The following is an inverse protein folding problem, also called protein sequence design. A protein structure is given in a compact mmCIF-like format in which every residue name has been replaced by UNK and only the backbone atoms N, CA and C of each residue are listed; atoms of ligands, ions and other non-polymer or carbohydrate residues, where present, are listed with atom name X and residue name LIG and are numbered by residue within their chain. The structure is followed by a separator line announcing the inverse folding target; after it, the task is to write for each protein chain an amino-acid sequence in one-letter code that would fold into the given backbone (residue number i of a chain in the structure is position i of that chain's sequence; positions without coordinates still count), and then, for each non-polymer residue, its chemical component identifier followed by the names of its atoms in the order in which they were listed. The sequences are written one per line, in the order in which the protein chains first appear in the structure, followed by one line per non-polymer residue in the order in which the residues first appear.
data_IF_038704535327
#
_entry.id   IF_038704535327
#
_cell.length_a   1.000
_cell.length_b   1.000
_cell.length_c   1.000
_cell.angle_alpha   90.00
_cell.angle_beta   90.00
_cell.angle_gamma   90.00
#
_symmetry.space_group_name_H-M   'P 1'
#
loop_
_entity.id
_entity.type
_entity.pdbx_description
1 polymer ?
#
# COMPACT_ATOMS: atom_id res chain seq x y z
N UNK A 1 11.72 -1.37 22.11
CA UNK A 1 11.99 -2.95 22.40
C UNK A 1 11.87 -3.43 20.52
N UNK A 2 10.76 -2.74 20.35
CA UNK A 2 10.64 -3.40 18.63
C UNK A 2 11.58 -2.49 17.74
N UNK A 3 11.72 -1.38 18.23
CA UNK A 3 12.63 -0.78 17.42
C UNK A 3 14.48 -1.29 17.77
N UNK A 4 14.89 -1.66 18.93
CA UNK A 4 16.07 -2.63 19.33
C UNK A 4 16.43 -3.96 18.45
N UNK A 5 14.93 -4.27 18.91
CA UNK A 5 14.79 -6.08 17.95
C UNK A 5 15.20 -6.22 16.62
N UNK A 6 14.97 -4.88 15.54
CA UNK A 6 14.91 -4.51 14.29
C UNK A 6 16.54 -4.36 14.22
N UNK A 7 16.59 -3.46 15.35
CA UNK A 7 18.31 -2.42 14.86
C UNK A 7 19.15 -3.93 15.42
N UNK A 8 19.07 -5.04 16.16
CA UNK A 8 19.89 -6.05 16.13
C UNK A 8 19.81 -6.83 15.15
N UNK A 9 19.09 -7.28 14.05
CA UNK A 9 19.07 -7.79 12.94
C UNK A 9 20.02 -7.08 11.46
N UNK A 10 20.35 -5.66 11.65
CA UNK A 10 20.92 -4.94 10.89
C UNK A 10 22.39 -6.05 10.32
N UNK A 11 22.28 -6.31 8.94
CA UNK A 11 23.53 -6.28 8.45
C UNK A 11 23.88 -5.71 7.25
N UNK A 12 25.10 -5.26 6.73
CA UNK A 12 25.43 -5.16 4.98
C UNK A 12 24.82 -6.07 4.46
N UNK A 13 24.49 -7.44 3.75
CA UNK A 13 24.04 -7.79 3.15
C UNK A 13 22.30 -8.10 2.86
N UNK A 14 21.52 -7.51 4.28
CA UNK A 14 20.05 -7.55 4.29
C UNK A 14 19.75 -6.90 3.55
N UNK A 15 18.13 -7.66 2.76
CA UNK A 15 17.58 -6.85 2.05
C UNK A 15 17.13 -5.72 1.95
N UNK A 16 16.19 -4.50 1.29
CA UNK A 16 15.69 -3.49 1.60
C UNK A 16 14.14 -3.99 1.98
N UNK A 17 13.49 -3.89 2.95
CA UNK A 17 12.24 -4.17 3.26
C UNK A 17 10.99 -3.00 3.41
N UNK A 18 10.20 -3.25 2.53
CA UNK A 18 9.08 -1.94 3.47
C UNK A 18 7.98 -2.74 4.50
N UNK A 19 7.98 -1.91 5.85
CA UNK A 19 7.26 -2.28 6.73
C UNK A 19 6.41 -1.36 7.33
N UNK A 20 4.95 -1.80 7.06
CA UNK A 20 4.02 -1.02 7.61
C UNK A 20 4.20 -0.88 9.36
N UNK A 21 4.15 0.27 10.12
CA UNK A 21 4.66 0.67 11.45
C UNK A 21 3.76 1.33 11.92
N UNK A 22 4.45 1.76 13.48
CA UNK A 22 3.35 3.13 13.91
C UNK A 22 4.74 4.43 14.50
N UNK A 23 4.32 5.29 14.16
CA UNK A 23 5.15 6.86 14.14
C UNK A 23 4.33 7.57 15.45
N UNK A 24 5.12 7.39 16.49
CA UNK A 24 4.47 8.50 17.77
C UNK A 24 5.29 9.50 17.55
N UNK A 25 4.66 10.27 18.04
CA UNK A 25 4.51 11.94 18.62
C UNK A 25 5.04 11.93 19.97
N UNK A 26 6.01 11.89 20.93
CA UNK A 26 5.46 12.19 22.22
C UNK A 26 5.61 13.41 22.82
N UNK A 27 5.10 13.88 23.93
CA UNK A 27 5.13 14.76 25.01
C UNK A 27 6.40 15.03 25.47
N UNK A 28 6.62 15.95 26.27
CA UNK A 28 7.66 15.89 27.26
C UNK A 28 7.35 14.87 28.62
N UNK A 29 6.48 14.68 28.63
CA UNK A 29 5.72 13.68 30.03
C UNK A 29 5.94 12.05 29.08
N UNK A 30 5.97 11.84 27.35
CA UNK A 30 6.04 10.09 27.20
C UNK A 30 4.67 10.05 26.77
N UNK A 31 3.41 10.89 27.36
CA UNK A 31 2.47 10.35 26.56
C UNK A 31 1.99 10.90 24.95
N UNK A 32 1.66 9.74 24.01
CA UNK A 32 1.56 9.95 22.74
C UNK A 32 0.41 11.11 22.10
N UNK A 33 1.09 11.88 21.59
CA UNK A 33 0.57 13.48 21.02
C UNK A 33 -0.61 12.96 19.43
N UNK A 34 0.47 12.28 18.79
CA UNK A 34 -0.05 12.09 17.24
C UNK A 34 0.62 10.35 17.48
N UNK A 35 -0.60 9.63 16.92
CA UNK A 35 0.08 8.07 15.98
C UNK A 35 -0.04 8.16 14.45
N UNK A 36 0.51 7.75 14.15
CA UNK A 36 0.47 7.74 12.50
C UNK A 36 0.62 5.76 11.97
N UNK A 37 0.04 5.43 10.95
CA UNK A 37 -0.02 4.52 9.92
C UNK A 37 0.86 4.73 9.11
N UNK A 38 1.99 3.93 9.21
CA UNK A 38 3.88 4.72 7.91
C UNK A 38 4.06 3.46 7.73
N UNK A 39 4.34 3.29 6.16
CA UNK A 39 5.05 2.27 5.66
C UNK A 39 6.62 3.33 6.11
N UNK A 40 7.12 2.16 6.30
CA UNK A 40 8.88 2.49 6.56
C UNK A 40 9.85 1.81 5.44
N UNK A 41 10.62 2.50 5.28
CA UNK A 41 11.86 1.67 4.22
C UNK A 41 12.81 1.45 5.68
N UNK A 42 13.58 -0.07 5.64
CA UNK A 42 14.22 -1.09 6.27
C UNK A 42 15.16 -1.66 5.40
N UNK A 43 16.52 -1.04 5.91
CA UNK A 43 17.73 -1.34 5.15
C UNK A 43 18.99 -1.01 6.47
N UNK A 44 19.91 -2.21 6.02
CA UNK A 44 21.23 -1.68 6.62
C UNK A 44 21.61 -0.62 7.25
N UNK A 45 20.91 0.52 7.08
CA UNK A 45 20.75 2.02 7.30
C UNK A 45 20.25 2.39 8.69
N UNK A 46 19.26 1.69 8.52
CA UNK A 46 17.81 1.32 10.30
C UNK A 46 16.30 2.20 9.12
N UNK A 47 15.39 2.27 9.76
CA UNK A 47 14.05 2.91 9.39
C UNK A 47 14.12 4.21 9.18
N UNK A 48 13.30 4.08 7.77
CA UNK A 48 13.29 5.73 7.38
C UNK A 48 11.83 5.94 6.73
N UNK A 49 10.76 6.49 7.43
CA UNK A 49 9.38 7.07 7.02
C UNK A 49 9.29 7.26 5.78
N UNK A 50 8.38 6.95 5.04
CA UNK A 50 8.41 6.67 3.54
C UNK A 50 7.15 7.78 3.49
N UNK A 51 6.32 7.03 3.77
CA UNK A 51 4.46 6.58 3.50
C UNK A 51 3.48 7.48 4.80
N UNK A 52 2.63 7.84 5.05
CA UNK A 52 1.81 7.98 6.15
C UNK A 52 0.58 7.60 5.74
N UNK A 53 -0.53 6.63 5.85
CA UNK A 53 -2.09 6.67 5.79
C UNK A 53 -2.53 7.72 5.60
N UNK A 54 -3.61 8.20 4.47
CA UNK A 54 -4.41 9.37 4.56
C UNK A 54 -6.12 8.81 4.99
N UNK A 55 -6.17 7.56 4.39
CA UNK A 55 -7.50 7.65 4.83
C UNK A 55 -7.79 6.78 6.18
N UNK A 56 -8.54 7.26 6.91
CA UNK A 56 -8.67 6.72 8.16
C UNK A 56 -10.13 6.06 8.55
N UNK A 57 -10.34 4.27 7.53
CA UNK A 57 -12.02 3.92 8.39
C UNK A 57 -12.22 4.39 9.27
N UNK A 58 -13.43 4.46 9.46
CA UNK A 58 -14.07 5.09 10.97
C UNK A 58 -15.71 4.87 10.72
N UNK A 59 -15.84 3.28 10.02
CA UNK A 59 -16.59 2.37 10.09
C UNK A 59 -17.01 0.52 10.49
N UNK A 60 -17.64 -0.13 10.70
CA UNK A 60 -17.97 -0.90 10.85
C UNK A 60 -17.18 -1.36 12.21
N UNK A 61 -16.04 -2.57 12.46
CA UNK A 61 -15.56 -2.55 13.13
C UNK A 61 -13.81 -1.58 13.35
N UNK A 62 -13.66 -0.60 12.50
CA UNK A 62 -12.79 0.17 12.55
C UNK A 62 -13.05 1.71 13.26
N UNK A 63 -12.23 1.73 14.27
CA UNK A 63 -12.26 3.55 14.64
C UNK A 63 -10.67 4.01 14.53
N UNK A 64 -10.34 4.32 13.58
CA UNK A 64 -8.95 4.97 12.77
C UNK A 64 -8.54 6.30 13.67
N UNK A 65 -9.85 7.22 13.12
CA UNK A 65 -10.35 8.67 13.47
C UNK A 65 -9.78 9.16 14.88
N UNK A 66 -10.23 8.26 15.78
CA UNK A 66 -9.90 8.32 17.28
C UNK A 66 -8.60 8.33 17.78
N UNK A 67 -7.47 7.72 16.45
CA UNK A 67 -6.61 7.40 17.30
C UNK A 67 -4.77 7.57 16.68
N UNK A 68 -5.63 7.41 15.64
CA UNK A 68 -4.62 7.76 14.23
C UNK A 68 -4.90 9.32 13.63
N UNK A 69 -3.46 10.12 13.29
CA UNK A 69 -3.65 11.35 12.21
C UNK A 69 -3.27 10.92 11.18
N UNK A 70 -3.91 11.35 9.84
CA UNK A 70 -3.76 11.19 8.81
C UNK A 70 -2.72 11.95 8.42
N UNK A 71 -2.33 11.43 6.96
CA UNK A 71 -1.01 11.30 6.37
C UNK A 71 -1.40 12.72 5.17
N UNK A 72 -1.14 13.56 4.57
CA UNK A 72 -1.47 14.48 3.34
C UNK A 72 -0.54 14.23 2.01
N UNK A 73 0.55 14.21 2.22
CA UNK A 73 1.51 13.64 1.04
C UNK A 73 1.30 12.66 0.42
N UNK A 74 1.45 12.35 -0.64
CA UNK A 74 1.75 10.64 -1.44
C UNK A 74 3.69 10.70 -1.54
N UNK A 75 3.50 9.39 -1.97
CA UNK A 75 4.59 8.86 -1.83
C UNK A 75 5.03 8.31 -3.11
N UNK A 76 6.15 8.72 -4.08
CA UNK A 76 6.84 8.11 -5.09
C UNK A 76 8.08 7.48 -4.41
N UNK A 77 8.15 6.13 -4.47
CA UNK A 77 9.49 5.51 -3.75
C UNK A 77 10.56 5.46 -4.63
N UNK A 78 11.48 5.23 -4.54
CA UNK A 78 12.53 5.34 -5.44
C UNK A 78 13.88 4.80 -5.38
N UNK A 79 13.52 3.18 -5.84
CA UNK A 79 14.45 2.05 -5.43
C UNK A 79 15.40 1.46 -6.67
N UNK A 80 16.62 1.16 -7.04
CA UNK A 80 17.22 0.99 -7.81
C UNK A 80 16.95 1.01 -9.23
N UNK A 81 16.47 2.60 -9.44
CA UNK A 81 16.04 3.07 -10.93
C UNK A 81 14.78 2.84 -10.77
N UNK A 82 13.86 2.41 -10.13
CA UNK A 82 11.98 2.15 -10.07
C UNK A 82 11.42 3.03 -9.55
N UNK A 83 10.33 3.63 -9.86
CA UNK A 83 9.62 4.23 -9.32
C UNK A 83 8.38 3.45 -8.68
N UNK A 84 8.08 3.27 -7.39
CA UNK A 84 7.03 2.73 -7.05
C UNK A 84 5.89 3.69 -6.20
N UNK A 85 4.73 3.66 -6.45
CA UNK A 85 3.63 4.63 -5.87
C UNK A 85 3.32 3.65 -4.87
N UNK A 86 2.96 4.42 -3.23
CA UNK A 86 3.26 3.47 -2.31
C UNK A 86 1.18 4.27 -1.56
N UNK A 87 0.87 3.09 -0.94
CA UNK A 87 -0.24 2.87 -0.12
C UNK A 87 -0.53 1.92 0.83
N UNK A 88 -1.37 2.33 1.48
CA UNK A 88 -1.61 1.49 2.75
C UNK A 88 -3.01 1.28 2.95
N UNK A 89 -3.44 0.11 2.94
CA UNK A 89 -4.64 -0.48 2.79
C UNK A 89 -5.94 0.00 2.58
N UNK A 90 -6.89 0.93 3.52
CA UNK A 90 -7.65 1.58 3.37
C UNK A 90 -7.46 2.83 1.94
N UNK A 91 -6.19 2.93 1.57
CA UNK A 91 -5.95 4.34 0.38
C UNK A 91 -6.25 4.05 -0.74
N UNK A 92 -6.30 2.55 -0.90
CA UNK A 92 -6.78 1.98 -2.85
C UNK A 92 -8.21 2.21 -2.67
N UNK A 93 -9.06 2.27 -1.85
CA UNK A 93 -10.47 2.02 -2.16
C UNK A 93 -10.98 3.57 -2.25
N UNK A 94 -11.89 3.82 -3.19
CA UNK A 94 -12.96 4.59 -3.11
C UNK A 94 -14.13 4.96 -2.37
N UNK A 95 -14.15 5.69 -1.71
CA UNK A 95 -15.62 5.49 -0.86
C UNK A 95 -16.52 6.80 -0.70
N UNK A 96 -17.22 7.12 -0.60
CA UNK A 96 -17.89 8.75 -0.40
C UNK A 96 -17.75 9.17 0.99
N UNK A 97 -17.15 8.08 1.58
CA UNK A 97 -17.49 8.46 3.36
C UNK A 97 -16.04 9.36 3.26
N UNK A 98 -14.98 9.28 2.86
CA UNK A 98 -14.02 10.08 2.33
C UNK A 98 -13.99 11.24 1.27
N UNK A 99 -12.95 12.64 2.20
CA UNK A 99 -12.94 13.62 1.32
C UNK A 99 -11.82 13.42 0.48
N UNK A 100 -10.64 12.78 0.80
CA UNK A 100 -9.95 12.64 -0.94
C UNK A 100 -9.71 11.34 -1.15
N UNK A 101 -9.10 11.19 -2.24
CA UNK A 101 -8.55 9.72 -2.89
C UNK A 101 -7.38 9.75 -2.98
N UNK A 102 -6.80 9.23 -2.35
CA UNK A 102 -5.42 8.84 -2.57
C UNK A 102 -4.89 8.06 -4.01
N UNK A 103 -5.71 7.15 -4.75
CA UNK A 103 -5.29 7.08 -6.05
C UNK A 103 -4.91 7.59 -6.60
N UNK A 104 -6.31 8.72 -7.02
CA UNK A 104 -6.24 9.77 -7.88
C UNK A 104 -5.49 10.67 -7.42
N UNK A 105 -5.11 11.30 -6.28
CA UNK A 105 -3.84 12.63 -6.24
C UNK A 105 -2.58 11.83 -6.52
N UNK A 106 -2.44 10.77 -6.06
CA UNK A 106 -0.94 10.08 -6.69
C UNK A 106 -0.72 9.97 -7.92
N UNK A 107 -2.39 9.65 -9.04
CA UNK A 107 -2.18 9.62 -10.50
C UNK A 107 -1.73 11.13 -10.78
N UNK A 108 -2.54 12.10 -10.52
CA UNK A 108 -2.52 13.54 -10.88
C UNK A 108 -0.77 14.07 -10.80
N UNK A 109 -0.13 13.55 -9.43
CA UNK A 109 0.54 13.85 -8.99
C UNK A 109 2.40 13.30 -9.95
N UNK A 110 2.27 11.81 -10.71
CA UNK A 110 2.70 11.46 -11.26
C UNK A 110 2.54 11.82 -13.03
N UNK A 111 1.52 12.28 -13.30
CA UNK A 111 1.42 13.34 -14.49
C UNK A 111 1.89 14.48 -14.49
N UNK A 112 1.77 15.05 -13.28
CA UNK A 112 2.38 16.57 -13.68
C UNK A 112 4.01 16.26 -13.24
N UNK A 113 4.17 15.68 -12.47
CA UNK A 113 5.79 15.18 -12.76
C UNK A 113 5.94 14.33 -13.88
N UNK A 114 5.29 13.45 -14.76
CA UNK A 114 5.55 12.88 -15.98
C UNK A 114 6.47 12.25 -15.46
N UNK A 115 5.88 11.17 -14.04
CA UNK A 115 6.74 10.31 -13.97
C UNK A 115 6.38 9.15 -14.02
N UNK A 116 7.07 7.88 -15.12
CA UNK A 116 6.52 6.56 -14.88
C UNK A 116 6.59 5.61 -13.54
N UNK A 117 5.78 5.05 -13.24
CA UNK A 117 5.93 4.06 -12.19
C UNK A 117 5.71 2.59 -12.89
N UNK A 118 6.84 2.10 -12.10
CA UNK A 118 7.10 0.83 -12.34
C UNK A 118 6.32 0.06 -11.58
N UNK A 119 5.59 0.31 -10.37
CA UNK A 119 4.49 -0.66 -9.51
C UNK A 119 3.86 0.43 -8.69
N UNK A 120 2.60 0.25 -8.07
CA UNK A 120 2.63 0.58 -6.79
C UNK A 120 1.99 -0.55 -6.06
N UNK A 121 2.48 -0.37 -4.55
CA UNK A 121 2.80 -0.87 -3.87
C UNK A 121 1.60 -0.92 -2.40
N UNK A 122 1.12 -1.91 -2.18
CA UNK A 122 -0.19 -1.58 -0.92
C UNK A 122 0.12 -2.72 0.45
N UNK A 123 0.07 -1.73 1.39
CA UNK A 123 0.71 -2.59 2.24
C UNK A 123 -0.64 -2.82 3.70
N UNK A 124 -1.31 -3.55 3.42
CA UNK A 124 -2.52 -4.17 4.45
C UNK A 124 -2.48 -5.09 5.28
N UNK A 125 -3.32 -5.00 6.28
CA UNK A 125 -3.50 -5.74 7.11
C UNK A 125 -5.35 -5.73 7.32
N UNK A 126 -5.89 -6.06 5.82
CA UNK A 126 -7.74 -5.57 5.34
C UNK A 126 -8.52 -7.25 6.08
N UNK A 127 -9.09 -6.73 7.14
CA UNK A 127 -10.07 -8.05 7.61
C UNK A 127 -11.17 -9.05 6.25
N UNK A 128 -10.87 -10.00 6.82
CA UNK A 128 -11.48 -11.29 6.40
C UNK A 128 -13.26 -10.96 6.04
N UNK A 129 -13.96 -10.60 4.97
CA UNK A 129 -15.33 -11.22 4.62
C UNK A 129 -15.41 -11.84 3.75
N UNK A 130 -16.67 -12.46 3.63
CA UNK A 130 -16.89 -13.69 2.64
C UNK A 130 -16.98 -12.51 1.38
N UNK A 131 -16.49 -12.93 -0.15
CA UNK A 131 -16.37 -11.75 -1.09
C UNK A 131 -15.52 -10.63 -1.13
N UNK A 132 -14.51 -10.29 -0.08
CA UNK A 132 -13.70 -9.52 0.32
C UNK A 132 -12.68 -9.94 -1.07
N UNK A 133 -11.86 -10.40 -0.91
CA UNK A 133 -10.92 -11.09 -1.84
C UNK A 133 -11.77 -10.57 -3.68
N UNK A 134 -12.96 -11.38 -4.02
CA UNK A 134 -13.12 -10.68 -5.28
C UNK A 134 -13.53 -8.95 -5.72
N UNK A 135 -13.69 -8.77 -4.50
CA UNK A 135 -13.35 -6.83 -4.43
C UNK A 135 -12.25 -6.00 -4.49
N UNK A 136 -11.16 -6.81 -3.25
CA UNK A 136 -9.84 -6.33 -3.86
C UNK A 136 -8.99 -6.58 -4.97
N UNK A 137 -9.41 -7.73 -5.58
CA UNK A 137 -8.75 -8.41 -7.10
C UNK A 137 -9.24 -6.73 -8.23
N UNK A 138 -10.87 -6.56 -7.94
CA UNK A 138 -11.16 -5.47 -8.94
C UNK A 138 -10.55 -4.56 -8.86
N UNK A 139 -10.56 -3.72 -7.82
CA UNK A 139 -9.98 -2.95 -7.26
C UNK A 139 -8.38 -2.68 -7.88
N UNK A 140 -7.50 -3.64 -7.05
CA UNK A 140 -6.30 -3.84 -7.28
C UNK A 140 -5.99 -3.78 -9.46
N UNK A 141 -7.01 -4.73 -9.83
CA UNK A 141 -7.31 -4.07 -11.13
C UNK A 141 -7.67 -3.10 -11.73
N UNK A 142 -8.19 -1.96 -11.51
CA UNK A 142 -8.92 -1.07 -11.68
C UNK A 142 -7.54 0.25 -11.54
N UNK A 143 -7.18 0.04 -10.53
CA UNK A 143 -5.63 0.91 -10.45
C UNK A 143 -4.54 0.70 -10.97
N UNK A 144 -4.20 -1.01 -11.08
CA UNK A 144 -3.21 -1.23 -12.40
C UNK A 144 -3.25 -1.10 -13.72
N UNK A 145 -3.94 -0.99 -14.13
CA UNK A 145 -4.54 -0.55 -15.44
C UNK A 145 -4.63 1.42 -15.68
N UNK A 146 -5.07 2.55 -14.56
CA UNK A 146 -4.51 3.63 -14.66
C UNK A 146 -3.62 4.00 -14.32
N UNK A 147 -2.73 3.12 -13.74
CA UNK A 147 -0.88 3.86 -13.83
C UNK A 147 -0.75 2.65 -14.90
N UNK A 148 -0.93 1.99 -15.58
CA UNK A 148 -0.30 1.24 -16.61
C UNK A 148 1.35 0.28 -15.87
N UNK A 149 0.89 -0.04 -14.66
CA UNK A 149 1.62 -0.77 -14.18
C UNK A 149 1.46 -1.90 -12.97
N UNK A 150 2.95 -2.78 -12.37
CA UNK A 150 2.34 -4.00 -12.05
C UNK A 150 0.92 -3.39 -10.52
N UNK A 151 0.20 -3.71 -9.69
CA UNK A 151 0.17 -3.15 -8.84
C UNK A 151 0.06 -4.57 -7.75
N UNK A 152 1.05 -4.05 -6.73
CA UNK A 152 1.70 -5.32 -5.59
C UNK A 152 0.92 -5.20 -3.98
N UNK A 153 -0.19 -6.13 -3.90
CA UNK A 153 -0.62 -6.54 -2.56
C UNK A 153 -0.65 -7.08 -1.78
N UNK A 154 0.01 -6.76 -0.36
CA UNK A 154 0.67 -7.54 0.28
C UNK A 154 -0.07 -7.79 1.85
N UNK A 155 -1.18 -8.53 2.28
CA UNK A 155 -1.90 -8.53 3.23
C UNK A 155 -1.44 -9.33 4.56
N UNK A 156 -1.74 -9.03 5.82
CA UNK A 156 -1.39 -10.03 6.91
C UNK A 156 -1.92 -11.26 6.95
N UNK A 157 -2.12 -11.97 7.97
CA UNK A 157 -2.57 -13.55 7.60
C UNK A 157 -2.57 -13.90 8.94
N UNK A 158 -3.81 -14.25 9.55
CA UNK A 158 -3.87 -14.72 10.85
C UNK A 158 -5.09 -14.47 11.70
N UNK A 159 -5.18 -14.44 12.83
CA UNK A 159 -6.41 -13.90 13.76
C UNK A 159 -5.68 -13.30 14.60
N UNK A 160 -6.82 -12.05 15.29
CA UNK A 160 -6.47 -10.85 16.03
C UNK A 160 -8.00 -10.47 17.07
N UNK A 161 -7.98 -11.02 18.18
CA UNK A 161 -9.16 -10.91 18.42
C UNK A 161 -10.48 -11.51 17.97
N UNK A 162 -11.78 -10.66 17.50
CA UNK A 162 -12.71 -11.29 16.76
C UNK A 162 -12.40 -11.25 15.01
N UNK A 163 -10.75 -10.38 14.72
CA UNK A 163 -10.78 -10.50 13.83
C UNK A 163 -9.91 -11.43 12.86
N UNK A 164 -10.66 -11.52 11.90
CA UNK A 164 -9.45 -12.81 11.23
C UNK A 164 -9.17 -12.56 9.45
N UNK A 165 -7.30 -12.52 8.98
CA UNK A 165 -7.18 -11.96 8.26
C UNK A 165 -6.70 -12.92 7.38
N UNK A 166 -6.91 -12.80 5.88
CA UNK A 166 -7.26 -14.16 5.04
C UNK A 166 -5.50 -14.26 4.34
N UNK A 167 -4.59 -13.40 4.22
CA UNK A 167 -3.69 -13.37 3.53
C UNK A 167 -3.84 -13.36 2.22
N UNK A 168 -2.93 -13.90 1.27
CA UNK A 168 -3.50 -14.22 0.21
C UNK A 168 -2.98 -12.74 -0.62
N UNK A 169 -1.55 -12.41 -0.52
CA UNK A 169 -1.02 -11.26 -1.20
C UNK A 169 -0.96 -11.55 -2.67
N UNK A 170 -1.11 -10.61 -3.17
CA UNK A 170 -1.02 -10.82 -4.89
C UNK A 170 -0.12 -9.78 -5.66
N UNK A 171 0.02 -10.20 -7.00
CA UNK A 171 0.18 -8.63 -7.87
C UNK A 171 -0.66 -9.23 -9.50
N UNK A 172 -1.13 -8.43 -9.47
CA UNK A 172 -2.02 -7.83 -10.64
C UNK A 172 -1.62 -7.14 -11.64
N UNK A 173 -1.22 -7.28 -12.95
CA UNK A 173 -0.71 -6.55 -14.10
C UNK A 173 -1.80 -6.23 -15.14
N UNK A 174 -2.65 -5.42 -14.99
CA UNK A 174 -3.95 -4.89 -15.97
C UNK A 174 -5.15 -5.65 -15.26
N UNK A 175 -5.73 -6.72 -16.18
CA UNK A 175 -6.75 -7.62 -15.31
C UNK A 175 -6.02 -8.42 -15.03
N UNK A 176 -4.90 -9.12 -15.09
CA UNK A 176 -4.30 -10.45 -15.39
C UNK A 176 -3.61 -10.60 -13.54
N UNK A 177 -4.25 -11.73 -13.00
CA UNK A 177 -3.49 -12.10 -11.89
C UNK A 177 -2.43 -12.67 -11.90
N UNK A 178 -0.93 -12.27 -11.56
CA UNK A 178 0.40 -12.76 -12.13
C UNK A 178 0.77 -13.65 -11.46
N UNK A 179 0.87 -13.07 -9.96
CA UNK A 179 1.54 -14.58 -8.66
C UNK A 179 0.55 -14.14 -7.55
N UNK A 180 -0.19 -15.29 -6.92
CA UNK A 180 -0.73 -15.33 -5.55
C UNK A 180 -0.26 -16.13 -4.73
N UNK A 181 -0.35 -15.65 -3.06
CA UNK A 181 0.04 -16.35 -2.17
C UNK A 181 -1.13 -17.32 -1.75
N UNK A 182 -1.00 -17.90 -0.78
CA UNK A 182 -2.26 -18.83 -0.26
C UNK A 182 -3.01 -18.10 0.31
N UNK A 183 -4.33 -18.66 0.87
CA UNK A 183 -5.20 -17.93 1.67
C UNK A 183 -4.95 -18.79 3.04
N UNK A 184 -5.03 -18.11 4.15
CA UNK A 184 -4.95 -18.56 5.50
C UNK A 184 -3.45 -18.93 6.24
N UNK A 185 -2.23 -18.77 5.21
CA UNK A 185 -1.05 -19.27 5.28
C UNK A 185 -0.02 -18.16 4.96
N UNK A 186 0.94 -18.34 6.02
CA UNK A 186 1.85 -18.10 5.82
C UNK A 186 2.84 -18.41 4.19
N UNK A 187 2.95 -17.01 3.73
CA UNK A 187 3.74 -17.23 1.98
C UNK A 187 4.62 -16.32 1.58
N UNK A 188 5.27 -16.47 0.78
CA UNK A 188 6.59 -15.87 0.29
C UNK A 188 6.48 -15.95 -1.09
N UNK A 189 6.10 -14.67 -1.72
CA UNK A 189 5.58 -14.76 -3.58
C UNK A 189 7.25 -13.83 -3.60
N UNK A 190 7.66 -14.27 -4.87
CA UNK A 190 8.66 -13.93 -5.43
C UNK A 190 8.81 -13.57 -6.92
N UNK A 191 8.51 -11.97 -7.25
CA UNK A 191 7.90 -11.70 -8.46
C UNK A 191 9.12 -10.69 -9.08
N UNK A 192 9.43 -10.76 -10.05
CA UNK A 192 10.30 -9.95 -11.16
C UNK A 192 9.96 -8.95 -12.20
N UNK A 193 9.85 -7.97 -11.27
CA UNK A 193 9.25 -6.83 -12.17
C UNK A 193 10.17 -6.79 -13.28
N UNK A 194 9.39 -7.20 -14.71
CA UNK A 194 9.65 -6.54 -16.11
C UNK A 194 10.07 -5.40 -16.39
N UNK A 195 10.52 -5.22 -17.21
CA UNK A 195 10.32 -3.92 -17.98
C UNK A 195 9.30 -3.37 -18.76
N UNK A 196 8.53 -2.92 -18.85
CA UNK A 196 7.09 -2.76 -18.66
C UNK A 196 7.05 -2.65 -20.58
N UNK A 197 7.00 -3.45 -21.54
CA UNK A 197 6.84 -3.53 -22.97
C UNK A 197 5.53 -3.59 -23.64
N UNK A 198 4.52 -2.68 -22.67
CA UNK A 198 3.48 -2.23 -23.31
C UNK A 198 3.33 -0.49 -23.93
N UNK A 199 2.74 -0.72 -25.10
CA UNK A 199 2.16 0.62 -25.77
C UNK A 199 0.66 0.47 -25.04
N UNK A 200 0.48 0.93 -23.97
CA UNK A 200 -1.12 0.89 -23.31
C UNK A 200 -1.30 2.17 -24.04
N UNK A 201 -2.65 2.24 -24.79
CA UNK A 201 -3.30 2.81 -25.20
C UNK A 201 -4.23 3.75 -24.58
N UNK A 202 -3.05 4.53 -23.12
CA UNK A 202 -3.67 5.67 -22.48
C UNK A 202 -4.54 6.39 -22.73
N UNK A 203 -4.93 7.02 -24.08
CA UNK A 203 -6.04 7.69 -24.67
C UNK A 203 -7.20 7.18 -24.38
N UNK A 204 -7.39 5.60 -24.39
CA UNK A 204 -8.82 5.23 -24.55
C UNK A 204 -9.43 5.21 -23.32
N UNK A 205 -9.40 4.58 -22.38
CA UNK A 205 -9.71 4.49 -21.17
C UNK A 205 -10.03 5.34 -20.62
N UNK A 206 -9.35 6.70 -20.81
CA UNK A 206 -9.76 8.00 -20.09
C UNK A 206 -10.96 8.17 -21.40
N UNK A 207 -11.21 8.62 -22.38
CA UNK A 207 -12.13 9.24 -23.17
C UNK A 207 -13.78 8.20 -22.92
N UNK A 208 -13.71 6.84 -23.05
CA UNK A 208 -14.56 6.05 -22.82
C UNK A 208 -15.93 6.36 -21.73
N UNK A 209 -14.80 6.98 -20.42
CA UNK A 209 -15.05 7.28 -18.86
C UNK A 209 -15.92 8.49 -18.65
N UNK A 210 -15.70 9.69 -19.68
CA UNK A 210 -15.86 11.04 -19.79
C UNK A 210 -16.97 10.99 -20.32
N UNK A 211 -17.37 10.11 -21.57
CA UNK A 211 -18.85 10.05 -21.74
C UNK A 211 -19.74 9.31 -22.20
N UNK A 212 -19.74 8.56 -20.72
CA UNK A 212 -21.03 7.83 -20.97
C UNK A 212 -21.53 8.16 -18.98
#
# INVERSE_FOLDING_TARGET
ELLDKLDALRNPKMPTMLLGGLEYKMDQDGIPLKIRNVIYEYNSKGLTPLYTKKLLPNYDIFDEQKYFSAGSENSIYNFQGKSFGLLICEDMWMSSMHTTDPVKELFEEVQEKNIQLDGVINLSASPFYLGKDKTRLIRASEISQLFGCPFIYTNRVGGEDEILFDGSSFVVNGAQITHRAKFYQEDVLSYQLEAFSGELDQKKALNDKVNS
#
